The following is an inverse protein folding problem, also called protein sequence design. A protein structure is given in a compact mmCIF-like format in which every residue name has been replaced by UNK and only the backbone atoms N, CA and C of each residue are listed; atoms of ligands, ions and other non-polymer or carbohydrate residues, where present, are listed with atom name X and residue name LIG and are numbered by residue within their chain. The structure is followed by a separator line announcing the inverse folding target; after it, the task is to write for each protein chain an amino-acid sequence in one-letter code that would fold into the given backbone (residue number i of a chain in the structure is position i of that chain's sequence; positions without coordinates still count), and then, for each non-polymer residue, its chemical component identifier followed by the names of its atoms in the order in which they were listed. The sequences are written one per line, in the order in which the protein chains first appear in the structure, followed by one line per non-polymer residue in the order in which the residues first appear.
data_IF_875942581111
#
_entry.id   IF_875942581111
#
_cell.length_a   1.000
_cell.length_b   1.000
_cell.length_c   1.000
_cell.angle_alpha   90.00
_cell.angle_beta   90.00
_cell.angle_gamma   90.00
#
_symmetry.space_group_name_H-M   'P 1'
#
loop_
_entity.id
_entity.type
_entity.pdbx_description
1 polymer ?
#
# COMPACT_ATOMS: atom_id res chain seq x y z
N UNK A 1 -24.25 -16.43 -10.19
CA UNK A 1 -23.63 -15.42 -9.64
C UNK A 1 -23.11 -16.76 -8.42
N UNK A 2 -22.12 -16.79 -7.97
CA UNK A 2 -21.26 -17.67 -6.82
C UNK A 2 -21.70 -17.65 -5.71
N UNK A 3 -21.85 -16.16 -5.42
CA UNK A 3 -22.87 -16.03 -3.86
C UNK A 3 -24.07 -15.71 -4.07
N UNK A 4 -24.54 -16.34 -2.85
CA UNK A 4 -26.42 -16.17 -3.09
C UNK A 4 -26.85 -14.71 -2.41
N UNK A 5 -26.05 -14.06 -1.46
CA UNK A 5 -26.37 -13.05 -0.44
C UNK A 5 -24.83 -11.98 -0.74
N UNK A 6 -24.87 -10.68 -1.08
CA UNK A 6 -23.46 -9.68 -0.36
C UNK A 6 -24.03 -9.07 0.30
N UNK A 7 -23.54 -8.65 1.28
CA UNK A 7 -23.48 -7.52 2.56
C UNK A 7 -21.89 -6.78 2.47
N UNK A 8 -22.40 -5.80 2.75
CA UNK A 8 -21.86 -4.05 2.47
C UNK A 8 -21.80 -2.93 3.23
N UNK A 9 -21.17 -2.82 3.78
CA UNK A 9 -20.68 -1.18 4.68
C UNK A 9 -20.10 -0.15 4.24
N UNK A 10 -20.43 0.91 4.65
CA UNK A 10 -19.17 2.34 4.37
C UNK A 10 -17.88 1.57 4.97
N UNK A 11 -17.18 3.16 4.75
CA UNK A 11 -15.87 2.89 5.51
C UNK A 11 -15.89 3.15 6.90
N UNK A 12 -15.12 3.22 7.64
CA UNK A 12 -14.69 2.62 8.91
C UNK A 12 -15.85 2.09 9.56
N UNK A 13 -16.00 1.17 9.14
CA UNK A 13 -17.17 0.22 9.45
C UNK A 13 -16.57 -1.44 9.62
N UNK A 14 -15.37 -1.39 9.46
CA UNK A 14 -14.05 -2.88 9.22
C UNK A 14 -14.80 -3.76 10.72
N UNK A 15 -15.27 -3.54 11.49
CA UNK A 15 -14.72 -4.16 12.76
C UNK A 15 -16.52 -5.02 12.88
N UNK A 16 -17.36 -3.96 12.16
CA UNK A 16 -19.29 -4.49 12.13
C UNK A 16 -19.06 -5.71 11.24
N UNK A 17 -17.82 -5.32 9.98
CA UNK A 17 -17.98 -6.16 8.82
C UNK A 17 -17.66 -7.72 9.04
N UNK A 18 -15.97 -7.33 9.91
CA UNK A 18 -15.81 -8.92 10.90
C UNK A 18 -16.63 -9.42 11.81
N UNK A 19 -17.50 -8.55 12.20
CA UNK A 19 -18.22 -9.39 13.18
C UNK A 19 -19.69 -10.11 12.69
N UNK A 20 -20.29 -9.64 11.66
CA UNK A 20 -21.12 -9.86 10.75
C UNK A 20 -20.31 -11.52 9.91
N UNK A 21 -19.85 -11.40 9.62
CA UNK A 21 -18.92 -12.29 8.78
C UNK A 21 -18.80 -13.52 9.94
N UNK A 22 -18.08 -13.24 10.89
CA UNK A 22 -18.48 -14.37 11.78
C UNK A 22 -19.00 -15.02 12.40
N UNK A 23 -20.31 -14.07 12.66
CA UNK A 23 -21.87 -14.24 13.28
C UNK A 23 -22.48 -15.55 12.45
N UNK A 24 -22.05 -14.77 11.00
CA UNK A 24 -22.77 -15.61 9.56
C UNK A 24 -22.13 -17.11 9.66
N UNK A 25 -20.50 -17.17 9.60
CA UNK A 25 -19.81 -18.56 9.76
C UNK A 25 -20.50 -19.24 10.84
N UNK A 26 -20.20 -18.95 12.42
CA UNK A 26 -20.74 -19.90 13.44
C UNK A 26 -22.03 -20.20 13.18
N UNK A 27 -22.84 -19.95 12.88
CA UNK A 27 -24.19 -19.92 11.99
C UNK A 27 -24.40 -20.91 11.17
N UNK A 28 -23.57 -21.30 10.28
CA UNK A 28 -22.96 -22.58 9.63
C UNK A 28 -22.76 -22.15 8.18
N UNK A 29 -22.55 -21.13 8.09
CA UNK A 29 -22.29 -21.13 6.66
C UNK A 29 -21.41 -20.17 6.45
N UNK A 30 -21.00 -20.84 4.88
CA UNK A 30 -19.40 -20.18 4.52
C UNK A 30 -19.43 -19.13 3.91
N UNK A 31 -18.87 -18.15 4.41
CA UNK A 31 -18.34 -16.53 4.18
C UNK A 31 -17.35 -16.67 3.40
N UNK A 32 -17.19 -15.64 2.52
CA UNK A 32 -15.71 -14.81 2.03
C UNK A 32 -15.96 -13.60 1.92
N UNK A 33 -14.87 -12.89 3.42
CA UNK A 33 -15.04 -11.38 3.54
C UNK A 33 -13.58 -11.34 2.39
N UNK A 34 -14.20 -10.41 1.33
CA UNK A 34 -13.85 -9.92 0.17
C UNK A 34 -12.93 -8.37 0.51
N UNK A 35 -12.07 -8.02 -0.05
CA UNK A 35 -11.11 -6.89 0.39
C UNK A 35 -10.63 -7.14 -0.94
N UNK A 36 -9.52 -5.20 -1.41
CA UNK A 36 -8.90 -5.27 -2.27
C UNK A 36 -7.27 -4.95 -2.36
N UNK A 37 -6.93 -5.97 -3.35
CA UNK A 37 -5.17 -6.59 -2.94
C UNK A 37 -5.04 -7.14 -1.92
N UNK A 38 -4.37 -7.45 -0.87
CA UNK A 38 -4.12 -8.59 -0.22
C UNK A 38 -4.62 -8.48 1.16
N UNK A 39 -5.12 -9.43 1.80
CA UNK A 39 -6.07 -9.46 2.90
C UNK A 39 -5.22 -9.11 4.15
N UNK A 40 -3.73 -9.42 3.80
CA UNK A 40 -2.93 -9.16 5.03
C UNK A 40 -1.82 -8.03 4.76
N UNK A 41 -2.30 -7.49 4.17
CA UNK A 41 -1.61 -6.49 3.49
C UNK A 41 -2.21 -4.51 3.45
N UNK A 42 -2.27 -4.15 4.98
CA UNK A 42 -3.24 -2.99 5.13
C UNK A 42 -5.24 -3.31 4.71
N UNK A 43 -5.99 -5.11 4.64
CA UNK A 43 -6.69 -5.45 4.56
C UNK A 43 -7.39 -5.80 5.37
N UNK A 44 -8.16 -6.93 5.45
CA UNK A 44 -9.56 -7.21 6.28
C UNK A 44 -8.60 -8.54 7.26
N UNK A 45 -7.60 -8.67 6.63
CA UNK A 45 -7.41 -9.88 7.70
C UNK A 45 -6.93 -9.66 8.99
N UNK A 46 -6.38 -8.95 10.00
CA UNK A 46 -5.79 -8.41 11.17
C UNK A 46 -7.10 -8.21 11.94
N UNK A 47 -7.72 -7.15 11.73
CA UNK A 47 -9.41 -7.14 12.48
C UNK A 47 -10.33 -7.96 12.62
N UNK A 48 -10.12 -8.79 11.41
CA UNK A 48 -11.07 -10.45 11.30
C UNK A 48 -10.03 -11.19 12.69
N UNK A 49 -9.01 -11.81 12.34
CA UNK A 49 -8.00 -12.78 12.48
C UNK A 49 -8.31 -12.07 14.50
N UNK A 50 -8.11 -11.09 15.25
CA UNK A 50 -8.50 -10.46 16.36
C UNK A 50 -9.63 -11.04 16.85
N UNK A 51 -10.76 -10.77 15.97
CA UNK A 51 -11.90 -10.70 16.85
C UNK A 51 -12.18 -12.35 16.83
N UNK A 52 -11.70 -13.30 15.71
CA UNK A 52 -11.88 -14.10 15.52
C UNK A 52 -11.17 -15.03 17.01
N UNK A 53 -10.64 -14.39 17.92
CA UNK A 53 -10.76 -15.06 19.43
C UNK A 53 -11.93 -14.96 20.02
N UNK A 54 -12.96 -14.58 19.89
CA UNK A 54 -13.88 -14.66 20.87
C UNK A 54 -15.01 -15.52 20.03
N UNK A 55 -14.32 -16.39 18.66
CA UNK A 55 -15.09 -17.33 18.03
C UNK A 55 -14.34 -18.77 17.61
N UNK A 56 -14.04 -19.39 18.82
CA UNK A 56 -13.15 -20.37 18.56
C UNK A 56 -13.42 -21.75 17.49
N UNK A 57 -15.04 -21.68 17.57
CA UNK A 57 -15.99 -22.57 16.59
C UNK A 57 -15.19 -22.14 15.27
N UNK A 58 -14.96 -21.05 15.03
CA UNK A 58 -15.05 -20.74 13.36
C UNK A 58 -13.61 -21.21 12.87
N UNK A 59 -13.60 -21.87 12.13
CA UNK A 59 -12.13 -21.66 11.13
C UNK A 59 -12.35 -20.64 9.87
N UNK A 60 -11.12 -20.05 10.07
CA UNK A 60 -10.35 -18.43 9.58
C UNK A 60 -9.14 -19.19 8.32
N UNK A 61 -9.66 -18.96 7.24
CA UNK A 61 -8.35 -18.81 6.33
C UNK A 61 -8.20 -17.65 5.41
N UNK A 62 -6.73 -17.41 5.36
CA UNK A 62 -6.60 -16.23 4.77
C UNK A 62 -6.06 -16.46 3.27
N UNK A 63 -7.06 -15.95 2.07
CA UNK A 63 -6.53 -16.10 0.95
C UNK A 63 -5.83 -15.22 0.49
N UNK A 64 -4.15 -15.44 0.05
CA UNK A 64 -3.17 -14.06 -0.31
C UNK A 64 -3.53 -13.69 -1.38
N UNK A 65 -3.51 -12.18 -1.99
CA UNK A 65 -4.66 -11.49 -3.18
C UNK A 65 -2.28 -10.65 -3.44
N UNK A 66 -2.74 -9.83 -4.56
CA UNK A 66 -1.92 -8.77 -4.92
C UNK A 66 -1.81 -7.70 -4.37
N UNK A 67 -1.09 -7.68 -3.43
CA UNK A 67 -1.47 -5.61 -3.09
C UNK A 67 -0.96 -4.88 -4.11
N UNK A 68 -1.03 -3.54 -4.28
CA UNK A 68 -0.98 -2.42 -5.12
C UNK A 68 0.43 -1.97 -4.99
N UNK A 69 1.27 -2.46 -4.10
CA UNK A 69 3.02 -2.80 -4.04
C UNK A 69 3.73 -3.27 -5.36
N UNK A 70 3.16 -4.78 -4.65
CA UNK A 70 3.14 -5.41 -6.13
C UNK A 70 3.02 -5.29 -7.40
N UNK A 71 1.11 -4.93 -7.91
CA UNK A 71 0.73 -4.51 -8.40
C UNK A 71 1.45 -3.60 -9.79
N UNK A 72 1.36 -2.63 -9.05
CA UNK A 72 1.86 -1.24 -8.77
C UNK A 72 3.45 -1.05 -9.48
N UNK A 73 4.27 -1.79 -8.47
CA UNK A 73 5.37 -2.16 -9.28
C UNK A 73 5.60 -3.03 -10.72
N UNK A 74 5.00 -3.83 -10.69
CA UNK A 74 4.70 -4.33 -12.15
C UNK A 74 4.02 -3.49 -13.26
N UNK A 75 3.58 -2.56 -13.03
CA UNK A 75 3.10 -1.31 -14.34
C UNK A 75 4.11 -0.68 -14.62
N UNK A 76 5.20 -0.45 -13.50
CA UNK A 76 6.31 0.44 -13.38
C UNK A 76 7.57 -0.29 -14.07
N UNK A 77 7.48 -1.64 -13.68
CA UNK A 77 8.60 -1.95 -14.13
C UNK A 77 9.07 -3.09 -13.22
N UNK A 78 10.11 -2.67 -12.03
CA UNK A 78 10.27 -3.55 -11.78
C UNK A 78 11.51 -2.76 -10.43
N UNK A 79 10.72 -1.76 -9.39
CA UNK A 79 11.47 -1.18 -8.46
C UNK A 79 11.29 -1.56 -7.28
N UNK A 80 11.02 -2.21 -6.83
CA UNK A 80 11.04 -2.95 -5.78
C UNK A 80 11.73 -4.22 -5.85
N UNK A 81 12.68 -4.64 -6.81
CA UNK A 81 13.38 -5.81 -7.19
C UNK A 81 14.83 -6.21 -6.17
N UNK A 82 14.74 -5.15 -5.03
CA UNK A 82 15.92 -5.24 -3.94
C UNK A 82 14.81 -4.96 -2.86
N UNK A 83 15.30 -4.48 -1.71
CA UNK A 83 14.90 -4.24 -0.15
C UNK A 83 14.06 -3.55 -0.12
N UNK A 84 13.29 -3.67 0.36
CA UNK A 84 11.82 -2.53 0.20
C UNK A 84 10.86 -2.53 1.76
N UNK A 85 10.53 -0.97 1.45
CA UNK A 85 9.99 -0.70 2.39
C UNK A 85 8.29 -0.72 1.94
N UNK A 86 7.05 -1.17 3.25
CA UNK A 86 5.25 -0.26 2.32
C UNK A 86 5.20 0.41 3.58
N UNK A 87 4.84 1.54 3.30
CA UNK A 87 4.22 2.48 4.28
C UNK A 87 3.13 3.02 4.00
N UNK A 88 2.23 3.07 4.73
CA UNK A 88 0.86 3.62 4.66
C UNK A 88 1.09 5.20 5.29
N UNK A 89 0.26 6.14 4.97
CA UNK A 89 0.84 7.27 5.37
C UNK A 89 -0.19 8.11 5.83
N UNK A 90 -1.29 6.86 5.99
CA UNK A 90 -2.74 7.32 6.91
C UNK A 90 -2.28 7.24 7.97
N UNK A 91 -2.70 8.60 9.10
CA UNK A 91 -2.95 8.84 10.27
C UNK A 91 -4.20 8.54 11.36
N UNK A 92 -4.66 7.67 10.35
CA UNK A 92 -6.16 7.44 11.77
C UNK A 92 -5.72 6.27 12.82
N UNK A 93 -4.71 5.34 12.11
CA UNK A 93 -4.82 4.26 13.58
C UNK A 93 -3.24 4.43 13.65
N UNK A 94 -2.25 5.36 13.00
CA UNK A 94 -1.09 5.13 13.49
C UNK A 94 -0.38 6.84 13.37
N UNK A 95 -0.34 7.42 15.10
CA UNK A 95 0.09 8.54 15.05
C UNK A 95 1.44 9.44 13.64
N UNK A 96 1.16 10.25 13.16
CA UNK A 96 1.73 10.81 12.35
C UNK A 96 3.62 10.38 12.41
N UNK A 97 3.93 11.32 13.95
CA UNK A 97 5.65 11.16 14.36
C UNK A 97 6.18 9.47 14.47
N UNK A 98 5.12 8.54 14.81
CA UNK A 98 5.63 6.98 13.84
C UNK A 98 5.61 6.87 12.75
N UNK A 99 4.95 7.66 11.67
CA UNK A 99 5.07 7.30 10.33
C UNK A 99 6.22 8.02 9.48
N UNK A 100 6.55 9.45 10.64
CA UNK A 100 7.77 9.99 10.40
C UNK A 100 9.31 9.32 10.36
N UNK A 101 8.98 8.97 12.05
CA UNK A 101 10.56 7.76 12.40
C UNK A 101 10.39 6.83 10.71
N UNK A 102 9.46 6.10 10.60
CA UNK A 102 9.42 5.05 9.95
C UNK A 102 10.07 5.11 8.35
N UNK A 103 9.87 6.44 7.64
CA UNK A 103 10.04 7.10 6.83
C UNK A 103 11.61 7.67 6.92
N UNK A 104 12.10 8.44 8.15
CA UNK A 104 13.34 8.75 7.90
C UNK A 104 14.26 7.55 8.12
N UNK A 105 13.65 5.93 9.17
CA UNK A 105 14.91 5.20 8.87
C UNK A 105 14.70 4.36 7.31
N UNK A 106 13.47 4.60 6.68
CA UNK A 106 13.35 3.97 5.52
C UNK A 106 14.87 4.98 4.37
N UNK A 107 14.57 6.13 4.60
CA UNK A 107 15.26 6.72 4.09
C UNK A 107 16.96 6.53 4.53
N UNK A 108 17.39 6.72 5.63
CA UNK A 108 19.18 6.09 6.13
C UNK A 108 19.23 4.84 5.64
N UNK A 109 18.62 4.00 5.60
CA UNK A 109 18.82 2.62 5.22
C UNK A 109 18.71 2.48 3.66
N UNK A 110 18.58 3.35 3.04
CA UNK A 110 18.73 3.22 1.52
C UNK A 110 17.66 2.20 0.63
N UNK A 111 16.46 2.15 1.82
CA UNK A 111 15.44 1.47 1.24
C UNK A 111 14.32 2.00 0.17
N UNK A 112 14.02 1.05 -1.39
CA UNK A 112 12.90 1.47 -1.97
C UNK A 112 11.43 1.19 -1.05
N UNK A 113 10.79 1.91 -1.40
CA UNK A 113 9.62 2.83 -0.81
C UNK A 113 8.16 2.39 -1.82
N UNK A 114 7.00 1.95 -1.41
CA UNK A 114 5.63 1.42 -1.77
C UNK A 114 4.70 2.21 -0.84
N UNK A 115 4.40 3.46 -0.86
CA UNK A 115 3.45 4.68 -0.02
C UNK A 115 1.95 4.45 -0.40
N UNK A 116 1.31 4.18 0.12
CA UNK A 116 -0.03 3.99 0.26
C UNK A 116 -0.87 5.35 1.31
N UNK A 117 -2.17 5.23 0.67
CA UNK A 117 -2.55 6.62 1.11
C UNK A 117 -2.38 7.75 0.92
N UNK A 118 -1.48 8.34 -0.04
CA UNK A 118 -0.74 9.73 -0.07
C UNK A 118 -1.38 10.61 -0.32
N UNK A 119 -2.47 10.70 -0.13
CA UNK A 119 -3.27 12.04 -0.13
C UNK A 119 -5.09 11.14 0.38
N UNK A 120 -5.46 12.64 0.85
CA UNK A 120 -7.03 12.51 1.24
C UNK A 120 -8.00 13.76 1.24
N UNK A 121 -9.28 14.09 1.17
CA UNK A 121 -9.61 15.12 1.32
C UNK A 121 -9.22 15.89 2.57
N UNK A 122 -9.01 14.90 3.87
CA UNK A 122 -8.39 15.72 4.84
C UNK A 122 -7.41 15.66 5.19
N UNK A 123 -6.29 15.23 4.31
CA UNK A 123 -4.85 15.22 4.12
C UNK A 123 -4.25 15.15 3.17
N UNK A 124 -4.58 16.54 1.80
CA UNK A 124 -3.87 16.98 0.57
C UNK A 124 -2.35 17.13 0.74
N UNK A 125 -1.28 17.20 2.17
CA UNK A 125 -0.15 17.23 2.07
C UNK A 125 0.47 16.13 2.33
N UNK A 126 -0.02 15.04 3.03
CA UNK A 126 0.52 14.23 3.37
C UNK A 126 2.09 13.44 2.46
N UNK A 127 1.92 13.65 1.08
CA UNK A 127 2.59 13.21 -0.34
C UNK A 127 4.07 13.88 -0.10
N UNK A 128 4.01 15.22 0.22
CA UNK A 128 4.52 16.57 0.15
C UNK A 128 5.34 16.31 1.49
N UNK A 129 4.47 16.53 2.70
CA UNK A 129 5.40 15.89 3.93
C UNK A 129 6.50 14.48 4.09
N UNK A 130 5.77 13.42 3.29
CA UNK A 130 6.95 12.63 3.45
C UNK A 130 8.16 12.55 2.61
N UNK A 131 8.00 13.16 1.24
CA UNK A 131 8.81 13.57 0.60
C UNK A 131 10.40 14.53 1.05
N UNK A 132 9.55 15.47 1.93
CA UNK A 132 9.98 16.24 2.81
C UNK A 132 11.30 15.66 3.71
N UNK A 133 10.53 14.84 4.45
CA UNK A 133 10.76 13.51 5.43
C UNK A 133 12.28 12.75 4.92
N UNK A 134 11.84 12.37 3.45
CA UNK A 134 13.22 11.51 2.92
C UNK A 134 13.98 12.21 2.35
N UNK A 135 14.03 13.66 1.93
CA UNK A 135 15.21 14.57 1.10
C UNK A 135 15.97 14.92 2.73
N UNK A 136 14.92 15.29 4.03
CA UNK A 136 15.94 15.64 4.92
C UNK A 136 16.63 14.57 5.40
N UNK A 137 16.12 12.99 5.60
CA UNK A 137 17.28 11.88 5.89
C UNK A 137 17.77 10.70 4.92
N UNK A 138 18.45 11.71 3.76
CA UNK A 138 19.11 11.20 2.68
C UNK A 138 18.72 10.85 1.18
N UNK A 139 17.85 10.97 0.81
CA UNK A 139 17.55 11.21 -0.50
C UNK A 139 17.68 11.72 -1.29
N UNK A 140 18.53 11.56 -2.29
CA UNK A 140 18.80 12.63 -3.29
C UNK A 140 17.53 13.15 -3.81
N UNK A 141 17.10 14.61 -4.65
CA UNK A 141 15.93 14.94 -5.16
C UNK A 141 15.88 14.34 -6.22
N UNK A 142 17.32 14.00 -7.03
CA UNK A 142 16.69 12.97 -8.17
C UNK A 142 16.72 12.01 -8.41
N UNK A 143 16.56 11.28 -6.94
CA UNK A 143 16.15 9.73 -6.54
C UNK A 143 14.62 9.88 -7.65
N UNK A 144 15.11 8.21 -8.74
CA UNK A 144 13.77 8.01 -9.56
C UNK A 144 12.71 7.68 -8.44
N UNK A 145 11.17 8.12 -9.11
CA UNK A 145 10.03 8.27 -8.68
C UNK A 145 8.86 7.33 -9.43
N UNK A 146 8.13 6.61 -9.04
CA UNK A 146 6.62 6.85 -9.98
C UNK A 146 5.45 6.73 -8.83
N UNK A 147 4.44 7.01 -9.70
CA UNK A 147 3.23 6.82 -9.53
C UNK A 147 2.43 5.96 -10.17
N UNK A 148 1.13 5.27 -9.56
CA UNK A 148 0.33 4.38 -10.28
C UNK A 148 -1.05 4.43 -9.54
N UNK A 149 -2.18 5.15 -10.56
CA UNK A 149 -3.30 5.43 -10.03
C UNK A 149 -4.39 4.45 -10.90
N UNK A 150 -4.94 4.06 -10.30
CA UNK A 150 -6.22 2.82 -10.92
C UNK A 150 -5.91 1.61 -10.98
N UNK A 151 -4.57 1.37 -10.43
CA UNK A 151 -3.79 -0.42 -10.60
C UNK A 151 -4.91 -0.92 -11.15
N UNK A 152 -4.74 -1.92 -12.41
CA UNK A 152 -6.05 -2.95 -12.99
C UNK A 152 -7.32 -2.72 -12.93
N UNK A 153 -7.60 -0.90 -13.06
CA UNK A 153 -8.95 -0.59 -13.41
C UNK A 153 -8.61 -0.03 -14.40
N UNK A 154 -10.18 0.29 -15.04
CA UNK A 154 -10.43 1.86 -16.06
C UNK A 154 -9.96 2.79 -15.99
N UNK A 155 -8.65 3.61 -16.52
CA UNK A 155 -8.41 4.98 -16.13
C UNK A 155 -6.70 5.00 -15.90
N UNK A 156 -6.16 3.77 -15.27
CA UNK A 156 -4.99 3.49 -15.36
C UNK A 156 -3.68 4.47 -15.34
N UNK A 157 -3.10 5.33 -15.02
CA UNK A 157 -1.96 6.28 -15.19
C UNK A 157 -0.85 5.77 -14.57
N UNK A 158 0.16 5.84 -15.00
CA UNK A 158 1.60 5.65 -14.20
C UNK A 158 2.58 7.31 -14.80
N UNK A 159 3.49 7.65 -13.83
CA UNK A 159 4.05 8.88 -14.37
C UNK A 159 5.65 8.09 -13.62
N UNK A 160 6.74 8.72 -13.96
CA UNK A 160 7.96 8.13 -13.51
C UNK A 160 8.47 9.53 -13.78
N UNK A 161 9.17 10.07 -12.28
CA UNK A 161 9.74 11.42 -12.09
C UNK A 161 11.01 11.31 -10.87
N UNK A 162 11.79 12.28 -10.98
CA UNK A 162 12.58 12.45 -9.84
C UNK A 162 11.96 12.95 -8.88
N UNK A 163 12.48 12.58 -7.15
CA UNK A 163 11.82 13.17 -5.60
C UNK A 163 11.17 13.84 -5.76
N UNK A 164 12.10 15.15 -6.25
CA UNK A 164 11.86 16.89 -6.11
C UNK A 164 10.77 17.08 -6.87
N UNK A 165 10.26 16.61 -7.94
CA UNK A 165 9.08 16.83 -8.51
C UNK A 165 7.60 16.19 -8.06
N UNK A 166 7.73 14.55 -7.66
CA UNK A 166 7.26 13.99 -6.90
C UNK A 166 6.61 14.65 -5.71
N UNK A 167 7.08 15.93 -4.97
CA UNK A 167 6.52 16.36 -3.56
C UNK A 167 5.83 17.37 -3.98
N UNK A 168 5.39 18.07 -5.21
CA UNK A 168 4.58 18.55 -5.83
C UNK A 168 3.46 18.23 -6.50
N UNK A 169 3.42 16.57 -6.88
CA UNK A 169 2.26 16.20 -7.79
C UNK A 169 1.26 15.69 -7.01
N UNK A 170 -0.04 16.27 -7.65
CA UNK A 170 -1.02 15.94 -6.99
C UNK A 170 -1.39 14.72 -6.91
N UNK A 171 -2.18 13.89 -6.15
CA UNK A 171 -2.14 12.26 -5.76
C UNK A 171 -3.41 12.20 -5.40
N UNK A 172 -4.38 10.91 -5.09
CA UNK A 172 -5.55 10.50 -4.52
C UNK A 172 -5.15 9.55 -3.95
N UNK A 173 -6.49 9.01 -3.29
CA UNK A 173 -6.54 7.94 -2.35
C UNK A 173 -6.19 6.68 -3.40
N UNK A 174 -6.41 6.37 -4.77
CA UNK A 174 -6.70 5.43 -5.66
C UNK A 174 -5.05 5.40 -6.58
N UNK A 175 -3.65 6.49 -5.61
CA UNK A 175 -2.59 6.09 -6.05
C UNK A 175 -1.58 5.54 -5.53
N UNK A 176 -0.69 4.86 -5.90
CA UNK A 176 0.34 4.39 -4.53
C UNK A 176 1.40 5.08 -5.39
N UNK A 177 2.39 5.38 -4.17
CA UNK A 177 3.63 5.98 -4.73
C UNK A 177 5.19 5.06 -5.09
N UNK A 178 5.72 5.00 -5.40
CA UNK A 178 7.11 4.63 -5.13
C UNK A 178 8.24 5.39 -5.59
N UNK A 179 8.65 4.86 -4.64
CA UNK A 179 10.28 5.95 -4.60
C UNK A 179 11.06 4.48 -4.32
N UNK A 180 12.61 5.17 -5.25
CA UNK A 180 13.73 4.28 -5.43
C UNK A 180 14.61 4.16 -4.22
N UNK A 181 15.55 3.20 -4.41
CA UNK A 181 17.32 3.62 -3.53
C UNK A 181 18.38 4.30 -4.76
N UNK A 182 19.20 4.66 -4.19
CA UNK A 182 20.09 4.90 -4.96
C UNK A 182 20.76 4.14 -6.21
N UNK A 183 20.31 2.70 -5.92
CA UNK A 183 20.56 2.10 -7.68
C UNK A 183 19.39 2.32 -8.62
N UNK A 184 18.16 2.88 -8.25
CA UNK A 184 16.90 3.12 -9.22
C UNK A 184 17.41 3.68 -10.26
N UNK A 185 16.79 3.08 -11.24
CA UNK A 185 17.10 3.90 -12.49
C UNK A 185 16.08 3.88 -13.60
N UNK A 186 15.66 4.70 -14.67
CA UNK A 186 14.87 4.43 -15.93
C UNK A 186 15.87 3.47 -17.06
N UNK A 187 14.84 2.32 -17.56
CA UNK A 187 15.62 1.42 -18.24
C UNK A 187 14.18 1.34 -19.51
N UNK A 188 14.15 1.93 -20.56
CA UNK A 188 13.33 2.20 -21.62
C UNK A 188 11.81 2.02 -21.11
N UNK A 189 12.15 3.28 -20.15
CA UNK A 189 10.52 4.01 -19.94
C UNK A 189 9.95 3.46 -18.72
N UNK A 190 10.87 2.17 -18.16
CA UNK A 190 10.55 1.71 -17.00
C UNK A 190 11.26 1.80 -15.78
N UNK A 191 11.11 1.80 -14.71
CA UNK A 191 11.63 2.42 -13.34
C UNK A 191 12.04 0.44 -12.80
N UNK A 192 13.91 0.50 -12.45
CA UNK A 192 14.39 -0.64 -12.36
C UNK A 192 14.95 -0.74 -10.90
N UNK A 193 14.91 -1.39 -10.19
CA UNK A 193 16.09 -0.99 -9.16
C UNK A 193 17.02 -2.49 -9.24
N UNK A 194 18.06 -1.97 -9.69
CA UNK A 194 18.95 -3.35 -9.84
C UNK A 194 19.45 -3.94 -8.66
N UNK A 195 19.48 -5.98 -8.93
CA UNK A 195 19.75 -6.26 -7.83
C UNK A 195 21.68 -6.84 -7.92
N UNK A 196 21.80 -6.26 -8.99
CA UNK A 196 23.71 -5.91 -8.67
C UNK A 196 24.79 -7.23 -9.49
N UNK A 197 23.25 -8.10 -10.37
CA UNK A 197 24.31 -9.19 -11.39
C UNK A 197 25.17 -8.21 -12.28
N UNK A 198 26.21 -8.77 -12.10
CA UNK A 198 27.22 -8.64 -13.25
C UNK A 198 27.07 -8.95 -14.68
N UNK A 199 26.88 -8.46 -15.43
CA UNK A 199 26.95 -8.85 -16.95
C UNK A 199 28.19 -8.61 -17.49
#
# INVERSE_FOLDING_TARGET
TLFRSCYTTGMTREIDRCRWALDTARAGRDVALVCSGDAGVYGMASPLLELAEEYPDVNVEVVPGLTAALSGGAVLGAPLAHDFCVISLSDRLTPWEVIEKRLACAAQGDFALALYNPSSKGRPDYLRRAVDILLANGKAPDTLCGSVRNIGREGQEKHILPLSQLRDTEVDMFTTVFVGNAATRALSGRMVTPRGYRR
#
